data_IF_021059027927
#
_entry.id   IF_021059027927
#
_cell.length_a   1.000
_cell.length_b   1.000
_cell.length_c   1.000
_cell.angle_alpha   90.00
_cell.angle_beta   90.00
_cell.angle_gamma   90.00
#
_symmetry.space_group_name_H-M   'P 1'
#
loop_
_entity.id
_entity.type
_entity.pdbx_description
1 polymer ?
#
# COMPACT_ATOMS: atom_id res chain seq x y z
N UNK A 1 -12.87 -4.59 9.57
CA UNK A 1 -11.63 -4.97 9.24
C UNK A 1 -10.86 -4.65 8.30
N UNK A 2 -11.82 -3.43 7.78
CA UNK A 2 -10.80 -2.27 7.25
C UNK A 2 -9.59 -1.68 7.90
N UNK A 3 -10.05 -1.53 8.96
CA UNK A 3 -9.07 -0.75 10.13
C UNK A 3 -7.58 -1.85 9.60
N UNK A 4 -8.00 -3.28 10.03
CA UNK A 4 -6.98 -4.03 10.35
C UNK A 4 -6.06 -3.81 9.12
N UNK A 5 -6.41 -4.14 7.92
CA UNK A 5 -5.85 -3.88 6.25
C UNK A 5 -5.13 -2.98 6.47
N UNK A 6 -5.89 -1.78 6.59
CA UNK A 6 -5.27 -0.40 6.29
C UNK A 6 -4.20 -0.33 7.35
N UNK A 7 -4.12 -0.67 8.34
CA UNK A 7 -3.12 -0.61 9.82
C UNK A 7 -2.36 -1.68 8.96
N UNK A 8 -2.12 -2.72 8.51
CA UNK A 8 -1.24 -3.52 7.93
C UNK A 8 -0.51 -3.26 6.60
N UNK A 9 -0.97 -2.27 6.03
CA UNK A 9 -0.59 -1.97 4.89
C UNK A 9 0.46 -0.56 5.01
N UNK A 10 0.15 0.00 5.95
CA UNK A 10 0.85 1.18 7.11
C UNK A 10 1.93 0.45 7.36
N UNK A 11 2.01 -0.04 8.32
CA UNK A 11 2.97 -0.96 9.11
C UNK A 11 3.24 -1.49 8.18
N UNK A 12 3.55 -2.44 7.52
CA UNK A 12 4.58 -3.55 6.88
C UNK A 12 5.20 -2.25 5.56
N UNK A 13 4.09 -0.80 5.24
CA UNK A 13 4.81 -0.25 4.13
C UNK A 13 6.02 0.27 4.35
N UNK A 14 5.70 1.03 5.94
CA UNK A 14 6.96 1.84 6.54
C UNK A 14 7.84 0.69 7.14
N UNK A 15 7.49 -0.10 7.85
CA UNK A 15 8.94 -0.93 8.78
C UNK A 15 9.59 -2.14 7.52
N UNK A 16 8.96 -1.94 5.99
CA UNK A 16 9.48 -3.30 5.72
C UNK A 16 10.09 -2.32 4.21
N UNK A 17 9.14 -1.56 3.66
CA UNK A 17 9.34 -0.85 2.28
C UNK A 17 9.95 0.51 2.06
N UNK A 18 9.59 1.35 3.17
CA UNK A 18 10.62 2.21 3.00
C UNK A 18 11.89 2.85 3.66
N UNK A 19 12.64 3.89 2.34
CA UNK A 19 13.49 4.12 2.41
C UNK A 19 14.20 3.62 1.64
N UNK A 20 15.77 3.62 0.58
CA UNK A 20 16.12 3.61 -0.61
C UNK A 20 15.68 2.21 -1.63
N UNK A 21 15.27 1.91 -2.31
CA UNK A 21 15.56 0.67 -2.74
C UNK A 21 16.17 1.22 -4.24
N UNK A 22 16.92 0.19 -5.03
CA UNK A 22 17.25 0.00 -6.11
C UNK A 22 16.62 -1.21 -7.11
N UNK A 23 16.38 -0.60 -8.10
CA UNK A 23 15.85 -0.60 -9.12
C UNK A 23 16.39 -0.97 -10.32
N UNK A 24 16.60 -2.49 -10.50
CA UNK A 24 18.07 -2.89 -11.44
C UNK A 24 16.86 -3.50 -13.10
N UNK A 25 16.93 -2.31 -14.18
CA UNK A 25 15.84 -2.41 -15.33
C UNK A 25 17.32 -3.31 -16.29
N UNK A 26 17.09 -4.19 -17.07
CA UNK A 26 17.62 -4.82 -18.02
C UNK A 26 18.43 -6.34 -18.06
N UNK A 27 19.02 -6.73 -18.82
CA UNK A 27 19.36 -8.21 -19.10
C UNK A 27 21.47 -7.90 -18.33
N UNK A 28 21.30 -9.14 -17.47
CA UNK A 28 22.77 -8.87 -16.95
C UNK A 28 23.57 -8.72 -18.12
N UNK A 29 23.29 -9.36 -19.21
CA UNK A 29 24.51 -9.62 -20.28
C UNK A 29 24.58 -8.53 -21.79
N UNK A 30 23.20 -7.65 -21.69
CA UNK A 30 23.07 -7.08 -22.46
C UNK A 30 23.37 -5.30 -21.73
N UNK A 31 23.86 -5.90 -21.01
CA UNK A 31 23.29 -4.06 -19.87
C UNK A 31 22.29 -3.96 -18.82
N UNK A 32 22.62 -3.68 -17.86
CA UNK A 32 21.50 -3.10 -16.86
C UNK A 32 21.64 -1.81 -16.61
N UNK A 33 20.89 -0.76 -16.29
CA UNK A 33 20.27 0.19 -15.60
C UNK A 33 19.74 0.54 -13.92
N UNK A 34 21.29 0.84 -13.00
CA UNK A 34 20.51 0.68 -11.70
C UNK A 34 19.90 1.94 -11.60
N UNK A 35 18.72 1.84 -10.96
CA UNK A 35 17.88 3.06 -10.42
C UNK A 35 17.75 3.08 -8.90
N UNK A 36 18.01 4.42 -8.42
CA UNK A 36 18.02 4.80 -7.48
C UNK A 36 16.77 4.92 -6.72
N UNK A 37 15.58 4.59 -6.16
CA UNK A 37 14.41 5.72 -5.66
C UNK A 37 14.56 5.43 -4.09
N UNK A 38 13.67 6.86 -3.41
CA UNK A 38 13.65 6.33 -2.40
C UNK A 38 12.00 6.57 -2.22
N UNK A 39 11.39 5.33 -1.59
CA UNK A 39 10.06 5.82 -0.60
C UNK A 39 9.40 6.05 0.30
N UNK A 40 9.14 7.47 0.54
CA UNK A 40 8.58 8.01 1.75
C UNK A 40 7.43 7.25 2.21
N UNK A 41 7.83 7.21 3.34
CA UNK A 41 6.58 6.92 4.69
C UNK A 41 5.23 6.95 4.34
N UNK A 42 5.17 8.38 3.57
CA UNK A 42 3.62 9.13 3.44
C UNK A 42 3.07 8.70 2.18
N UNK A 43 3.84 7.57 1.17
CA UNK A 43 3.14 7.03 0.36
C UNK A 43 2.23 5.61 1.21
N UNK A 44 2.70 5.23 2.14
CA UNK A 44 1.88 4.07 3.05
C UNK A 44 0.76 4.72 3.24
N UNK A 45 1.21 5.97 4.15
CA UNK A 45 -0.28 6.60 4.83
C UNK A 45 -1.03 6.97 3.85
N UNK A 46 -0.91 7.54 2.48
CA UNK A 46 -1.93 7.33 1.43
C UNK A 46 -2.32 6.27 1.05
N UNK A 47 -1.75 5.36 0.72
CA UNK A 47 -2.08 4.01 0.23
C UNK A 47 -3.36 3.35 1.29
N UNK A 48 -2.70 3.10 3.11
CA UNK A 48 -3.75 3.07 3.91
C UNK A 48 -4.76 3.94 3.57
N UNK A 49 -4.94 4.72 3.63
CA UNK A 49 -6.14 5.57 4.05
C UNK A 49 -7.33 5.59 2.63
N UNK A 50 -6.40 5.36 1.26
CA UNK A 50 -6.95 4.66 0.05
C UNK A 50 -7.93 2.91 0.08
N UNK A 51 -7.50 2.53 0.99
CA UNK A 51 -7.76 1.06 1.32
C UNK A 51 -8.97 1.15 2.14
N UNK A 52 -8.73 1.67 3.15
CA UNK A 52 -9.77 2.01 4.43
C UNK A 52 -10.97 2.44 3.67
N UNK A 53 -10.90 3.68 3.01
CA UNK A 53 -12.27 3.98 2.45
C UNK A 53 -12.61 3.44 1.26
N UNK A 54 -11.99 2.84 0.50
CA UNK A 54 -12.33 1.77 -0.83
C UNK A 54 -13.46 0.75 0.00
N UNK A 55 -12.65 0.16 1.11
CA UNK A 55 -13.84 -1.03 2.10
C UNK A 55 -14.72 -0.43 2.37
N UNK A 56 -14.70 0.78 3.16
CA UNK A 56 -15.96 1.71 3.84
C UNK A 56 -16.99 1.69 3.00
N UNK A 57 -16.58 2.57 1.40
CA UNK A 57 -17.77 2.64 0.52
C UNK A 57 -18.47 1.46 0.01
N UNK A 58 -17.59 0.38 -0.40
CA UNK A 58 -17.79 -0.77 -0.91
C UNK A 58 -18.52 -1.70 -0.05
N UNK A 59 -18.65 -1.87 1.49
CA UNK A 59 -19.40 -2.64 2.20
C UNK A 59 -20.53 -1.20 2.49
N UNK A 60 -20.25 -0.24 2.37
CA UNK A 60 -21.65 0.61 2.60
C UNK A 60 -22.70 0.40 1.51
N UNK A 61 -21.76 0.27 0.30
CA UNK A 61 -23.00 0.56 -0.68
C UNK A 61 -23.29 -1.00 -1.39
N UNK A 62 -22.62 -2.20 -0.62
CA UNK A 62 -23.36 -3.61 -1.02
C UNK A 62 -23.98 -3.91 0.04
N UNK A 63 -23.86 -4.00 1.28
CA UNK A 63 -24.50 -4.12 2.04
C UNK A 63 -25.11 -3.14 3.17
N UNK A 64 -25.52 -2.30 3.35
CA UNK A 64 -25.76 -0.88 4.32
C UNK A 64 -25.89 -1.64 5.66
N UNK A 65 -26.53 -2.37 5.56
CA UNK A 65 -27.02 -2.90 7.33
C UNK A 65 -25.68 -3.89 7.56
N UNK A 66 -24.57 -4.32 7.24
CA UNK A 66 -23.51 -4.65 8.07
C UNK A 66 -22.60 -4.27 6.97
N UNK A 67 -22.05 -3.67 6.20
CA UNK A 67 -21.20 -2.99 5.54
C UNK A 67 -20.18 -2.36 7.29
N UNK A 68 -21.07 -1.48 8.07
CA UNK A 68 -20.04 -1.11 9.36
C UNK A 68 -19.03 -2.10 10.18
N UNK A 69 -19.72 -3.43 9.88
CA UNK A 69 -18.98 -4.35 10.75
C UNK A 69 -17.27 -5.03 9.74
N UNK A 70 -17.23 -4.73 8.35
CA UNK A 70 -16.29 -4.80 7.63
C UNK A 70 -15.07 -3.36 7.48
N UNK A 71 -15.91 -2.08 8.23
CA UNK A 71 -15.02 -1.01 8.83
C UNK A 71 -13.73 -1.52 9.39
#
# INVERSE_FOLDING_TARGET
>A
MGIAIAGLVWIIGTSVYSGSMEITIGFPELGSNTFLITLPEALWIGLAFIAFFSMAILGLKLDPTIGWTVL
#
